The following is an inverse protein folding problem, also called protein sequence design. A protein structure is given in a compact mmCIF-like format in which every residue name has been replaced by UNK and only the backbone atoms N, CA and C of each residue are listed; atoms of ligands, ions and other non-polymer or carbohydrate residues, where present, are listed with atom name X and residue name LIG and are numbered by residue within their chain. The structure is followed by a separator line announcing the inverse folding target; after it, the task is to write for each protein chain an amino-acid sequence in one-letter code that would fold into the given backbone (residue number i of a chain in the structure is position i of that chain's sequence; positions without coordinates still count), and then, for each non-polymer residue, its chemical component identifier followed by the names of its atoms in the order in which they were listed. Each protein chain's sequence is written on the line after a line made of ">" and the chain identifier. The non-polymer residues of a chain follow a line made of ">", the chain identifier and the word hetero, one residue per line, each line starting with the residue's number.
data_IF_254839210022
#
_entry.id   IF_254839210022
#
_cell.length_a   1.000
_cell.length_b   1.000
_cell.length_c   1.000
_cell.angle_alpha   90.00
_cell.angle_beta   90.00
_cell.angle_gamma   90.00
#
_symmetry.space_group_name_H-M   'P 1'
#
loop_
_entity.id
_entity.type
_entity.pdbx_description
1 polymer ?
#
# COMPACT_ATOMS: atom_id res chain seq x y z
N UNK A 1 6.94 8.09 -76.79
CA UNK A 1 5.45 8.49 -76.12
C UNK A 1 6.12 8.31 -74.50
N UNK A 2 5.71 9.66 -73.48
CA UNK A 2 5.70 9.81 -72.33
C UNK A 2 4.97 8.95 -72.15
N UNK A 3 5.32 8.35 -70.58
CA UNK A 3 4.52 8.27 -69.47
C UNK A 3 5.77 8.66 -68.50
N UNK A 4 5.61 9.59 -67.64
CA UNK A 4 6.40 9.16 -65.87
C UNK A 4 5.70 8.29 -65.09
N UNK A 5 6.88 7.64 -64.74
CA UNK A 5 6.57 7.06 -63.06
C UNK A 5 7.24 7.30 -62.36
N UNK A 6 7.03 8.41 -61.48
CA UNK A 6 8.04 8.49 -59.99
C UNK A 6 7.74 7.85 -59.14
N UNK A 7 8.53 7.15 -58.49
CA UNK A 7 8.06 6.25 -57.60
C UNK A 7 8.58 6.69 -56.31
N UNK A 8 8.46 7.52 -55.48
CA UNK A 8 9.28 8.11 -54.50
C UNK A 8 9.43 7.06 -53.22
N UNK A 9 11.06 6.74 -53.19
CA UNK A 9 11.69 5.61 -51.70
C UNK A 9 11.22 6.76 -50.89
N UNK A 10 10.08 6.53 -50.03
CA UNK A 10 10.11 6.77 -48.63
C UNK A 10 10.87 5.83 -47.49
N UNK A 11 11.84 6.22 -47.35
CA UNK A 11 12.35 5.20 -45.84
C UNK A 11 11.79 5.96 -44.96
N UNK A 12 11.20 5.70 -44.40
CA UNK A 12 10.99 6.52 -42.41
C UNK A 12 11.04 5.13 -41.81
N UNK A 13 11.91 4.89 -40.74
CA UNK A 13 11.52 4.37 -39.52
C UNK A 13 12.13 2.66 -39.26
N UNK A 14 13.13 2.25 -39.02
CA UNK A 14 13.74 1.07 -37.92
C UNK A 14 13.03 1.46 -36.89
N UNK A 15 11.93 0.50 -36.77
CA UNK A 15 11.60 0.25 -35.58
C UNK A 15 12.38 -0.65 -34.56
N UNK A 16 13.38 0.04 -33.89
CA UNK A 16 14.13 -0.33 -32.85
C UNK A 16 13.44 -0.24 -31.76
N UNK A 17 11.94 -1.38 -31.24
CA UNK A 17 11.41 -1.05 -29.85
C UNK A 17 12.60 -1.17 -29.15
N UNK A 18 13.28 -0.16 -28.22
CA UNK A 18 13.59 -0.27 -26.99
C UNK A 18 13.13 0.95 -26.09
N UNK A 19 11.91 1.05 -25.84
CA UNK A 19 11.35 1.73 -24.53
C UNK A 19 11.77 1.82 -23.33
N UNK A 20 13.30 1.60 -23.04
CA UNK A 20 13.49 1.83 -21.52
C UNK A 20 12.96 3.15 -20.94
N UNK A 21 12.01 2.92 -20.24
CA UNK A 21 11.02 3.94 -19.37
C UNK A 21 11.97 3.59 -18.21
N UNK A 22 13.08 4.42 -17.94
CA UNK A 22 13.77 4.88 -16.63
C UNK A 22 12.69 5.56 -15.81
N UNK A 23 11.83 4.79 -14.78
CA UNK A 23 11.46 5.24 -13.87
C UNK A 23 12.66 6.31 -13.08
N UNK A 24 12.87 7.20 -13.26
CA UNK A 24 13.28 8.41 -12.12
C UNK A 24 12.99 8.09 -11.11
N UNK A 25 13.31 7.36 -9.95
CA UNK A 25 12.62 7.76 -8.91
C UNK A 25 13.18 8.78 -8.24
N UNK A 26 12.22 9.40 -8.21
CA UNK A 26 11.95 11.17 -7.13
C UNK A 26 12.38 10.65 -6.04
N UNK A 27 13.19 10.57 -5.45
CA UNK A 27 13.61 10.65 -3.65
C UNK A 27 13.18 12.37 -3.79
N UNK A 28 11.93 12.84 -3.72
CA UNK A 28 11.72 13.73 -3.06
C UNK A 28 11.72 13.93 -1.26
N UNK A 29 12.90 14.17 -1.03
CA UNK A 29 13.08 13.83 0.58
C UNK A 29 12.91 15.42 0.81
N UNK A 30 11.56 16.08 1.55
CA UNK A 30 11.87 17.06 1.92
C UNK A 30 10.23 16.92 2.83
N UNK A 31 10.13 16.27 3.86
CA UNK A 31 9.71 15.83 5.06
C UNK A 31 9.37 14.73 5.62
N UNK A 32 10.66 14.25 5.80
CA UNK A 32 10.81 12.56 5.91
C UNK A 32 10.32 11.74 7.18
N UNK A 33 9.49 12.67 7.86
CA UNK A 33 8.94 11.74 9.41
C UNK A 33 7.14 11.55 9.33
N UNK A 34 6.72 11.89 8.09
CA UNK A 34 4.82 11.98 8.62
C UNK A 34 4.43 10.82 7.44
N UNK A 35 5.49 9.50 6.75
CA UNK A 35 4.95 8.73 6.05
C UNK A 35 5.73 7.35 6.23
N UNK A 36 5.18 6.20 6.37
CA UNK A 36 5.74 5.18 6.41
C UNK A 36 5.34 4.14 5.06
N UNK A 37 6.10 4.33 4.15
CA UNK A 37 5.37 3.32 2.27
C UNK A 37 5.48 2.45 2.53
N UNK A 38 4.32 1.95 1.95
CA UNK A 38 3.79 0.43 1.47
C UNK A 38 5.35 -0.13 1.23
N UNK A 39 5.58 -1.51 1.29
CA UNK A 39 6.56 -2.36 1.38
C UNK A 39 6.37 -2.87 -0.01
N UNK A 40 5.00 -3.34 -0.66
CA UNK A 40 5.11 -3.60 -1.96
C UNK A 40 3.37 -2.94 -2.29
N UNK A 41 3.79 -3.02 -3.89
CA UNK A 41 2.39 -2.34 -4.96
C UNK A 41 1.24 -3.84 -5.18
N UNK A 42 0.14 -3.33 -5.40
CA UNK A 42 -0.72 -4.07 -5.80
C UNK A 42 -0.96 -4.11 -7.68
N UNK A 43 -0.20 -4.08 -7.95
CA UNK A 43 0.17 -3.84 -9.03
C UNK A 43 -0.70 -5.37 -10.35
N UNK A 44 -1.06 -6.31 -9.72
CA UNK A 44 -1.79 -7.12 -10.41
C UNK A 44 -3.70 -6.61 -10.88
N UNK A 45 -4.06 -5.49 -9.55
CA UNK A 45 -5.01 -4.99 -9.93
C UNK A 45 -5.39 -3.49 -10.94
N UNK A 46 -6.26 -3.64 -11.59
CA UNK A 46 -7.57 -2.68 -12.02
C UNK A 46 -7.30 -1.10 -11.35
N UNK A 47 -6.91 -1.53 -10.36
CA UNK A 47 -6.84 0.39 -10.09
C UNK A 47 -6.07 1.16 -10.24
N UNK A 48 -6.49 2.91 -10.14
CA UNK A 48 -5.06 3.62 -10.32
C UNK A 48 -4.09 3.68 -9.10
N UNK A 49 -4.59 3.67 -8.09
CA UNK A 49 -3.85 3.51 -6.98
C UNK A 49 -3.62 2.35 -6.31
N UNK A 50 -2.02 1.83 -6.24
CA UNK A 50 -1.78 0.69 -5.81
C UNK A 50 -1.35 0.35 -4.76
N UNK A 51 -1.96 1.03 -3.85
CA UNK A 51 -1.74 0.61 -2.60
C UNK A 51 -3.04 1.85 -1.59
N UNK A 52 -2.94 1.31 -0.51
CA UNK A 52 -3.87 2.11 0.31
C UNK A 52 -3.10 2.90 1.12
N UNK A 53 -3.89 3.59 1.95
CA UNK A 53 -3.10 5.04 2.97
C UNK A 53 -4.30 4.49 4.52
N UNK A 54 -3.52 4.36 5.33
CA UNK A 54 -3.98 4.11 6.67
C UNK A 54 -3.76 6.03 7.29
N UNK A 55 -4.47 6.46 7.19
CA UNK A 55 -4.04 7.49 8.28
C UNK A 55 -4.58 7.37 9.98
N UNK A 56 -3.60 8.21 10.60
CA UNK A 56 -3.40 7.45 12.13
C UNK A 56 -3.16 8.79 12.98
N UNK A 57 -4.08 9.12 14.29
CA UNK A 57 -3.09 9.99 14.99
C UNK A 57 -1.87 9.87 15.67
N UNK A 58 -1.60 8.33 15.43
CA UNK A 58 -0.28 8.00 16.43
C UNK A 58 0.78 8.73 15.18
N UNK A 59 1.69 9.62 16.20
CA UNK A 59 2.61 10.72 15.29
C UNK A 59 4.08 10.16 15.58
N UNK A 60 4.24 9.25 16.09
CA UNK A 60 5.91 8.34 16.49
C UNK A 60 6.04 7.27 15.62
N UNK A 61 6.94 7.01 14.61
CA UNK A 61 6.77 6.02 13.35
C UNK A 61 7.35 4.69 14.33
N UNK A 62 8.19 4.96 15.48
CA UNK A 62 8.51 4.10 15.93
C UNK A 62 7.88 2.88 17.17
N UNK A 63 7.05 3.26 17.20
CA UNK A 63 5.66 2.41 17.63
C UNK A 63 4.69 1.67 16.76
N UNK A 64 4.96 1.60 15.64
CA UNK A 64 5.01 0.77 14.38
C UNK A 64 5.75 -0.41 14.51
N UNK A 65 7.06 -0.20 15.41
CA UNK A 65 8.57 -1.38 15.69
C UNK A 65 7.95 -2.22 16.44
N UNK A 66 6.63 -2.01 17.39
CA UNK A 66 5.98 -3.47 18.13
C UNK A 66 5.55 -4.49 17.88
N UNK A 67 6.13 -5.88 18.28
CA UNK A 67 5.86 -7.19 17.22
C UNK A 67 4.50 -7.53 17.40
N UNK A 68 3.13 -7.85 15.88
CA UNK A 68 2.74 -7.96 16.24
C UNK A 68 2.17 -9.77 16.69
N UNK A 69 1.16 -9.94 17.73
CA UNK A 69 0.64 -10.90 18.62
C UNK A 69 0.93 -12.25 17.45
N UNK A 70 1.77 -13.33 17.84
CA UNK A 70 1.85 -14.76 17.66
C UNK A 70 2.26 -14.34 15.97
N UNK A 71 3.69 -13.60 16.07
CA UNK A 71 3.99 -13.32 14.46
C UNK A 71 5.56 -13.18 15.11
N UNK A 72 6.70 -13.31 14.50
CA UNK A 72 7.79 -12.04 14.41
C UNK A 72 8.36 -10.97 13.53
N UNK A 73 6.91 -10.33 13.16
CA UNK A 73 7.12 -9.29 12.36
C UNK A 73 6.05 -8.23 13.06
N UNK A 74 7.09 -6.87 12.53
CA UNK A 74 6.50 -5.22 13.70
C UNK A 74 4.28 -5.37 12.78
N UNK A 75 4.17 -4.38 13.84
CA UNK A 75 2.63 -3.93 13.17
C UNK A 75 2.90 -3.44 11.79
N UNK A 76 3.78 -1.86 11.96
CA UNK A 76 4.33 -1.43 10.69
C UNK A 76 4.98 -2.43 9.51
N UNK A 77 5.69 -3.26 9.49
CA UNK A 77 5.18 -4.67 8.31
C UNK A 77 4.56 -5.47 8.15
N UNK A 78 3.78 -5.66 8.71
CA UNK A 78 2.48 -6.13 8.85
C UNK A 78 1.41 -5.72 7.53
N UNK A 79 1.23 -4.26 8.21
CA UNK A 79 0.15 -3.31 7.48
C UNK A 79 1.13 -3.09 5.84
N UNK A 80 2.19 -2.34 5.67
CA UNK A 80 2.55 -2.63 4.55
C UNK A 80 3.36 -3.08 3.91
N UNK A 81 3.68 -4.60 4.08
CA UNK A 81 4.04 -5.60 3.23
C UNK A 81 2.47 -6.44 2.89
N UNK A 82 2.11 -7.36 3.91
CA UNK A 82 1.09 -7.84 3.68
C UNK A 82 -0.58 -7.58 3.47
N UNK A 83 -0.54 -5.83 3.71
CA UNK A 83 -1.99 -5.14 3.11
C UNK A 83 -1.84 -3.88 2.24
N UNK A 84 -0.47 -3.78 1.66
CA UNK A 84 -0.05 -2.65 1.03
C UNK A 84 -0.39 -1.48 0.86
N UNK A 85 -0.21 -1.35 2.57
CA UNK A 85 -0.76 -0.08 2.88
C UNK A 85 0.22 0.82 3.52
N UNK A 86 0.11 2.43 3.17
CA UNK A 86 1.29 3.57 3.43
C UNK A 86 0.26 3.76 4.69
N UNK A 87 1.62 3.95 5.75
CA UNK A 87 1.00 4.69 7.30
C UNK A 87 1.22 6.10 6.95
N UNK A 88 0.29 7.12 7.07
CA UNK A 88 0.18 8.59 7.45
C UNK A 88 -0.26 8.83 8.73
N UNK A 89 1.15 9.27 9.53
CA UNK A 89 1.38 9.80 10.89
C UNK A 89 0.97 11.12 11.05
N UNK A 90 0.74 11.21 12.27
CA UNK A 90 0.23 12.33 13.30
C UNK A 90 -1.22 13.12 12.23
N UNK A 91 -2.28 12.52 11.86
CA UNK A 91 -3.21 12.59 11.33
C UNK A 91 -4.28 13.14 12.15
N UNK A 92 -5.67 13.68 12.27
CA UNK A 92 -6.21 14.05 12.89
C UNK A 92 -7.26 12.76 13.22
N UNK A 93 -7.32 12.10 12.69
CA UNK A 93 -8.37 10.60 12.84
C UNK A 93 -7.58 9.61 12.45
N UNK A 94 -8.07 8.11 12.62
CA UNK A 94 -7.62 6.78 12.29
C UNK A 94 -8.76 6.47 11.27
N UNK A 95 -8.07 6.32 9.51
CA UNK A 95 -8.78 6.23 9.06
C UNK A 95 -8.31 5.33 7.61
N UNK A 96 -9.21 4.44 7.22
CA UNK A 96 -8.37 3.44 5.74
C UNK A 96 -8.81 4.36 4.66
N UNK A 97 -8.00 4.86 3.62
CA UNK A 97 -8.34 5.09 2.30
C UNK A 97 -8.05 4.24 1.22
N UNK A 98 -8.95 3.32 0.75
CA UNK A 98 -9.13 2.16 -0.08
C UNK A 98 -8.06 2.44 -1.73
N UNK A 99 -7.65 1.50 -2.24
CA UNK A 99 -7.25 1.38 -3.51
C UNK A 99 -8.42 2.60 -4.44
N UNK A 100 -9.39 2.00 -4.28
CA UNK A 100 -10.59 2.61 -5.22
C UNK A 100 -11.05 3.94 -4.92
N UNK A 101 -10.86 4.69 -3.62
CA UNK A 101 -10.79 5.50 -2.76
C UNK A 101 -12.14 5.62 -2.08
N UNK A 102 -12.74 4.70 -1.46
CA UNK A 102 -13.42 4.60 -0.79
C UNK A 102 -12.99 4.82 0.81
N UNK A 103 -13.62 5.24 1.68
CA UNK A 103 -13.13 5.54 2.83
C UNK A 103 -13.67 4.72 4.07
N UNK A 104 -13.19 4.80 5.24
CA UNK A 104 -13.36 3.86 6.26
C UNK A 104 -12.98 4.09 7.55
N UNK A 105 -13.56 4.59 8.74
CA UNK A 105 -13.59 5.24 9.67
C UNK A 105 -12.85 4.15 10.78
N UNK A 106 -12.03 4.31 11.05
CA UNK A 106 -11.53 2.90 12.54
C UNK A 106 -11.57 4.22 13.48
N UNK A 107 -12.55 3.13 14.58
CA UNK A 107 -12.47 3.59 16.19
C UNK A 107 -11.05 4.04 16.73
N UNK A 108 -11.41 5.06 17.75
CA UNK A 108 -10.07 5.47 18.40
C UNK A 108 -10.39 3.91 19.58
N UNK A 109 -9.00 4.03 20.26
CA UNK A 109 -8.96 2.86 21.46
C UNK A 109 -8.72 3.93 23.16
N UNK A 110 -9.72 4.39 23.70
CA UNK A 110 -9.54 4.98 24.69
C UNK A 110 -8.48 4.61 26.04
N UNK A 111 -8.17 4.65 26.32
CA UNK A 111 -7.09 4.22 27.79
C UNK A 111 -6.85 2.79 28.17
N UNK A 112 -6.03 2.54 27.00
CA UNK A 112 -5.15 1.63 26.67
C UNK A 112 -3.57 1.91 27.07
N UNK A 113 -2.92 0.92 27.10
CA UNK A 113 -1.55 1.16 27.17
C UNK A 113 -1.00 0.80 25.91
N UNK A 114 0.05 2.01 25.17
CA UNK A 114 0.36 2.29 24.44
C UNK A 114 0.90 0.86 23.09
N UNK A 115 1.36 0.05 23.77
CA UNK A 115 1.64 -1.09 22.64
C UNK A 115 0.29 -1.92 22.63
N UNK A 116 -0.75 -2.03 23.57
CA UNK A 116 -2.02 -2.56 23.08
C UNK A 116 -2.51 -1.27 22.02
N UNK A 117 -2.69 -0.74 22.13
CA UNK A 117 -3.01 0.38 21.24
C UNK A 117 -2.98 0.18 19.90
N UNK A 118 -1.56 0.48 19.47
CA UNK A 118 -0.78 -0.32 18.24
C UNK A 118 -1.12 -1.51 17.61
N UNK A 119 -1.36 -2.37 18.18
CA UNK A 119 -1.60 -4.00 18.15
C UNK A 119 -3.11 -3.62 17.87
N UNK A 120 -4.57 -3.26 19.01
CA UNK A 120 -5.61 -3.03 18.16
C UNK A 120 -5.82 -2.20 16.74
N UNK A 121 -5.47 -1.28 16.83
CA UNK A 121 -5.11 -0.76 15.45
C UNK A 121 -4.73 -1.31 14.69
N UNK A 122 -4.07 -1.91 14.47
CA UNK A 122 -3.17 -2.75 13.41
C UNK A 122 -4.28 -4.38 12.93
N UNK A 123 -5.03 -4.44 14.29
CA UNK A 123 -6.17 -5.51 14.08
C UNK A 123 -7.13 -4.99 13.43
N UNK A 124 -7.76 -3.75 13.82
CA UNK A 124 -8.74 -2.92 13.02
C UNK A 124 -8.29 -2.59 11.58
N UNK A 125 -7.26 -2.61 11.05
CA UNK A 125 -6.73 -2.18 9.75
C UNK A 125 -7.05 -3.79 9.21
N UNK A 126 -6.70 -4.51 9.45
CA UNK A 126 -6.39 -6.13 9.09
C UNK A 126 -8.15 -6.65 9.10
N UNK A 127 -9.29 -6.23 9.88
CA UNK A 127 -10.43 -6.24 9.67
C UNK A 127 -10.78 -5.52 8.65
N UNK A 128 -11.02 -4.61 8.58
CA UNK A 128 -11.32 -3.27 7.38
C UNK A 128 -10.84 -3.74 6.27
N UNK A 129 -9.55 -4.10 5.55
CA UNK A 129 -9.63 -4.54 5.05
C UNK A 129 -10.12 -5.89 4.49
N UNK A 130 -9.65 -6.44 5.22
CA UNK A 130 -10.19 -8.18 4.99
C UNK A 130 -11.63 -8.37 5.16
N UNK A 131 -12.48 -7.20 5.45
CA UNK A 131 -14.22 -7.27 4.82
C UNK A 131 -13.94 -6.62 2.98
N UNK A 132 -12.94 -6.24 2.57
CA UNK A 132 -13.10 -5.86 1.24
C UNK A 132 -12.98 -7.00 0.49
N UNK A 133 -13.40 -7.00 -0.99
CA UNK A 133 -13.65 -7.72 -1.70
C UNK A 133 -11.66 -8.90 -2.11
N UNK A 134 -11.13 -7.67 -2.08
CA UNK A 134 -9.43 -8.19 -2.40
C UNK A 134 -8.58 -8.07 -1.47
N UNK A 135 -9.13 -7.57 -0.09
CA UNK A 135 -8.33 -7.95 1.03
C UNK A 135 -8.90 -9.00 1.64
N UNK A 136 -9.87 -9.37 1.60
CA UNK A 136 -10.16 -10.74 2.51
C UNK A 136 -8.96 -11.92 1.97
N UNK A 137 -8.41 -11.77 0.38
CA UNK A 137 -7.31 -12.82 0.20
C UNK A 137 -6.51 -12.75 0.83
N UNK A 138 -5.89 -10.96 1.14
CA UNK A 138 -4.88 -10.77 1.75
C UNK A 138 -4.56 -11.20 3.39
N UNK A 139 -5.85 -10.82 3.81
CA UNK A 139 -6.11 -11.67 5.44
C UNK A 139 -5.99 -13.14 5.32
N UNK A 140 -6.16 -13.74 4.45
CA UNK A 140 -6.38 -14.86 4.29
C UNK A 140 -4.73 -15.93 4.32
N UNK A 141 -4.13 -14.69 2.79
CA UNK A 141 -2.70 -15.07 2.95
C UNK A 141 -1.84 -15.03 3.93
N UNK A 142 -2.11 -13.41 4.68
CA UNK A 142 -1.68 -13.30 5.78
C UNK A 142 -1.49 -14.79 7.00
N UNK A 143 -3.15 -14.98 6.92
CA UNK A 143 -3.22 -15.76 8.83
C UNK A 143 -2.99 -17.48 7.90
N UNK A 144 -2.16 -17.84 6.82
CA UNK A 144 -1.80 -19.02 6.17
C UNK A 144 -0.17 -18.89 6.46
N UNK A 145 0.22 -18.03 6.90
CA UNK A 145 1.70 -17.39 7.05
C UNK A 145 1.61 -18.06 8.35
N UNK A 146 0.86 -17.02 9.15
CA UNK A 146 0.90 -16.89 10.68
C UNK A 146 -0.20 -17.57 11.07
N UNK A 147 -0.55 -18.94 11.20
CA UNK A 147 -1.78 -19.87 11.79
C UNK A 147 -2.53 -19.41 13.31
N UNK A 148 -1.18 -18.92 13.39
CA UNK A 148 -1.66 -18.62 15.64
C UNK A 148 -1.81 -17.40 15.98
N UNK A 149 -2.05 -16.60 15.07
CA UNK A 149 -2.68 -15.33 14.99
C UNK A 149 -4.18 -15.10 15.33
N UNK A 150 -4.70 -14.48 16.38
CA UNK A 150 -5.82 -14.24 17.09
C UNK A 150 -6.56 -13.01 16.76
N UNK A 151 -7.44 -12.66 15.53
CA UNK A 151 -8.23 -11.49 15.78
C UNK A 151 -9.29 -11.29 16.54
N UNK A 152 -9.58 -10.43 17.44
CA UNK A 152 -10.46 -10.06 18.24
C UNK A 152 -11.81 -9.26 17.43
N UNK A 153 -13.00 -10.00 17.40
CA UNK A 153 -14.12 -8.78 16.68
C UNK A 153 -14.64 -8.39 17.87
#
# INVERSE_FOLDING_TARGET
>A
MIKNLLLIFVSLGIWNCSYIHKSEIKHTDMSADNILTALEERNDLAFDNKTRDLYTIVGDSSKFDFIFPNTDVSCGYVIRYFFHTNIHLGKEMNKIISMNGSIFDIKDFDNIEEKEYIISLTESVLMTIGDMYYGSSELQAFLNIYPDVVISN
#
